data_IF_641251003064
#
_entry.id   IF_641251003064
#
_cell.length_a   1.000
_cell.length_b   1.000
_cell.length_c   1.000
_cell.angle_alpha   90.00
_cell.angle_beta   90.00
_cell.angle_gamma   90.00
#
_symmetry.space_group_name_H-M   'P 1'
#
loop_
_entity.id
_entity.type
_entity.pdbx_description
1 polymer ?
#
# COMPACT_ATOMS: atom_id res chain seq x y z
N UNK A 1 -32.16 18.86 46.76
CA UNK A 1 -30.72 19.01 47.09
C UNK A 1 -30.73 19.11 45.35
N UNK A 2 -30.02 20.12 45.10
CA UNK A 2 -29.35 20.29 43.31
C UNK A 2 -28.65 19.78 43.07
N UNK A 3 -28.15 17.98 42.44
CA UNK A 3 -26.79 17.75 41.82
C UNK A 3 -26.79 19.14 40.25
N UNK A 4 -25.69 19.86 40.71
CA UNK A 4 -24.90 20.48 39.49
C UNK A 4 -23.74 19.72 39.14
N UNK A 5 -23.90 18.78 37.62
CA UNK A 5 -22.82 18.40 37.44
C UNK A 5 -22.13 19.32 36.19
N UNK A 6 -20.89 19.54 36.27
CA UNK A 6 -20.16 20.72 35.20
C UNK A 6 -19.91 19.79 33.90
N UNK A 7 -19.85 19.95 32.94
CA UNK A 7 -19.61 19.28 31.47
C UNK A 7 -18.17 20.13 31.37
N UNK A 8 -17.23 19.17 31.08
CA UNK A 8 -15.95 19.90 30.95
C UNK A 8 -16.03 19.73 29.78
N UNK A 9 -15.50 20.59 28.57
CA UNK A 9 -15.56 20.85 26.98
C UNK A 9 -14.21 19.34 26.44
N UNK A 10 -14.68 18.70 25.92
CA UNK A 10 -13.85 17.75 24.78
C UNK A 10 -13.09 18.52 24.16
N UNK A 11 -11.52 18.52 23.83
CA UNK A 11 -10.92 18.95 22.85
C UNK A 11 -11.65 18.53 21.24
N UNK A 12 -11.84 19.50 20.80
CA UNK A 12 -11.73 19.39 18.97
C UNK A 12 -10.75 19.29 18.41
N UNK A 13 -10.38 17.88 18.20
CA UNK A 13 -9.43 17.51 16.89
C UNK A 13 -10.13 17.62 15.92
N UNK A 14 -9.11 19.01 15.29
CA UNK A 14 -9.24 19.37 14.06
C UNK A 14 -9.00 18.22 12.71
N UNK A 15 -9.91 17.98 11.90
CA UNK A 15 -9.05 17.37 10.82
C UNK A 15 -7.96 17.42 10.66
N UNK A 16 -6.66 16.87 10.20
CA UNK A 16 -6.26 16.69 9.42
C UNK A 16 -6.30 15.90 8.01
N UNK A 17 -5.90 17.42 7.12
CA UNK A 17 -5.91 17.31 5.21
C UNK A 17 -4.33 16.87 4.86
N UNK A 18 -4.56 15.64 4.45
CA UNK A 18 -2.87 15.11 4.31
C UNK A 18 -3.10 15.94 3.05
N UNK A 19 -1.82 17.12 3.26
CA UNK A 19 -1.09 16.86 1.94
C UNK A 19 0.31 16.63 1.88
N UNK A 20 0.04 15.41 0.68
CA UNK A 20 1.79 15.14 0.60
C UNK A 20 2.44 16.29 0.20
N UNK A 21 2.95 16.69 1.33
CA UNK A 21 4.18 17.82 1.21
C UNK A 21 5.34 17.24 0.27
N UNK A 22 5.04 17.97 -1.36
CA UNK A 22 6.85 18.13 -1.44
C UNK A 22 7.01 19.50 -1.34
N UNK A 23 8.87 19.40 -0.90
CA UNK A 23 9.33 20.80 -0.98
C UNK A 23 8.95 21.48 -1.83
N UNK A 24 8.74 22.55 -1.95
CA UNK A 24 8.41 23.90 -2.86
C UNK A 24 9.88 24.24 -3.23
N UNK A 25 10.30 24.19 -4.46
CA UNK A 25 11.47 24.65 -5.08
C UNK A 25 10.62 25.55 -6.00
N UNK A 26 10.73 26.72 -5.24
CA UNK A 26 10.44 28.40 -5.95
C UNK A 26 11.00 29.50 -5.67
N UNK A 27 12.33 29.36 -5.77
CA UNK A 27 12.87 30.97 -5.35
C UNK A 27 13.46 30.60 -6.89
N UNK A 28 12.99 31.70 -8.01
CA UNK A 28 13.63 32.27 -9.14
C UNK A 28 15.44 32.87 -9.03
N UNK A 29 15.51 32.19 -9.37
CA UNK A 29 17.54 32.95 -9.33
C UNK A 29 17.53 32.56 -11.08
N UNK A 30 16.99 33.56 -11.73
CA UNK A 30 18.02 33.65 -13.36
C UNK A 30 19.69 33.53 -13.44
N UNK A 31 19.84 31.97 -13.26
CA UNK A 31 21.06 32.23 -13.82
C UNK A 31 21.09 31.20 -14.67
N UNK A 32 21.73 31.52 -16.10
CA UNK A 32 21.70 30.57 -17.17
C UNK A 32 22.41 29.07 -17.06
N UNK A 33 22.00 28.33 -16.79
CA UNK A 33 23.12 27.15 -16.51
C UNK A 33 22.33 25.54 -17.41
N UNK A 34 22.91 24.74 -18.02
CA UNK A 34 22.23 23.85 -18.94
C UNK A 34 21.66 23.06 -18.32
N UNK A 35 20.42 22.75 -18.50
CA UNK A 35 19.38 21.72 -18.13
C UNK A 35 19.90 20.36 -18.78
N UNK A 36 20.57 19.83 -17.65
CA UNK A 36 21.12 18.23 -17.92
C UNK A 36 19.58 17.43 -17.98
N UNK A 37 19.74 17.06 -19.21
CA UNK A 37 18.84 15.67 -19.32
C UNK A 37 19.56 14.42 -18.67
N UNK A 38 18.94 14.39 -17.68
CA UNK A 38 19.50 12.95 -17.05
C UNK A 38 19.16 12.06 -18.43
N UNK A 39 20.05 11.45 -18.99
CA UNK A 39 19.03 9.99 -19.51
C UNK A 39 18.15 8.97 -18.92
N UNK A 40 16.85 9.02 -19.62
CA UNK A 40 15.68 8.60 -19.30
C UNK A 40 15.90 7.03 -18.70
N UNK A 41 16.67 6.59 -18.89
CA UNK A 41 17.49 5.36 -18.16
C UNK A 41 18.11 5.31 -16.60
N UNK A 42 18.30 6.57 -15.99
CA UNK A 42 19.28 6.72 -14.69
C UNK A 42 17.96 7.54 -13.93
N UNK A 43 16.87 7.41 -14.09
CA UNK A 43 15.87 7.54 -12.94
C UNK A 43 16.52 6.61 -11.40
N UNK A 44 15.96 6.81 -10.45
CA UNK A 44 16.33 5.36 -9.58
C UNK A 44 15.15 5.11 -9.43
N UNK A 45 13.84 5.56 -9.41
CA UNK A 45 12.60 5.09 -9.12
C UNK A 45 12.85 3.38 -10.36
N UNK A 46 13.05 4.44 -11.63
CA UNK A 46 12.55 3.25 -12.99
C UNK A 46 13.74 1.94 -12.70
N UNK A 47 15.09 2.16 -12.16
CA UNK A 47 16.23 1.38 -11.61
C UNK A 47 15.51 0.82 -10.72
N UNK A 48 15.31 0.83 -9.77
CA UNK A 48 14.74 0.16 -8.38
C UNK A 48 13.86 -1.04 -9.34
N UNK A 49 12.76 -0.31 -10.00
CA UNK A 49 11.51 -1.21 -10.70
C UNK A 49 12.30 -2.26 -11.49
N UNK A 50 12.89 -1.86 -12.13
CA UNK A 50 14.14 -2.95 -13.51
C UNK A 50 14.02 -4.12 -12.31
N UNK A 51 15.15 -3.94 -11.38
CA UNK A 51 16.14 -4.33 -10.47
C UNK A 51 15.26 -5.88 -9.79
N UNK A 52 13.53 -4.86 -9.09
CA UNK A 52 13.12 -5.92 -8.83
C UNK A 52 11.59 -6.49 -9.88
N UNK A 53 11.79 -6.27 -11.11
CA UNK A 53 11.50 -7.20 -12.17
C UNK A 53 12.27 -8.20 -12.67
N UNK A 54 13.53 -8.03 -12.36
CA UNK A 54 14.64 -8.75 -12.77
C UNK A 54 15.03 -9.78 -11.61
N UNK A 55 14.67 -9.63 -10.20
CA UNK A 55 14.23 -10.77 -9.41
C UNK A 55 13.30 -11.87 -9.83
N UNK A 56 11.73 -11.38 -10.37
CA UNK A 56 10.78 -11.95 -10.43
C UNK A 56 11.08 -13.16 -11.80
N UNK A 57 11.54 -12.26 -12.45
CA UNK A 57 11.98 -12.71 -14.18
C UNK A 57 12.78 -13.96 -13.62
N UNK A 58 14.19 -14.04 -12.50
CA UNK A 58 14.88 -15.21 -12.59
C UNK A 58 14.34 -16.25 -11.67
N UNK A 59 13.31 -15.51 -10.77
CA UNK A 59 12.42 -16.61 -10.01
C UNK A 59 12.17 -17.72 -11.27
N UNK A 60 11.27 -17.13 -12.01
CA UNK A 60 10.14 -17.31 -12.75
C UNK A 60 10.98 -18.67 -13.83
N UNK A 61 12.61 -18.44 -13.56
CA UNK A 61 13.27 -19.33 -14.96
C UNK A 61 13.95 -20.73 -13.90
N UNK A 62 13.60 -20.47 -12.78
CA UNK A 62 14.07 -21.73 -11.79
C UNK A 62 13.31 -23.07 -12.45
N UNK A 63 14.00 -24.10 -11.86
CA UNK A 63 13.18 -25.43 -12.31
C UNK A 63 12.18 -25.79 -11.49
N UNK A 64 12.59 -24.90 -9.99
CA UNK A 64 10.70 -25.46 -9.23
C UNK A 64 10.64 -23.70 -8.75
N UNK A 65 10.11 -22.73 -9.37
CA UNK A 65 9.54 -21.95 -9.19
C UNK A 65 8.54 -21.12 -8.18
N UNK A 66 8.82 -20.57 -7.28
CA UNK A 66 7.76 -20.01 -6.15
C UNK A 66 7.10 -19.69 -6.81
N UNK A 67 6.82 -18.83 -7.94
CA UNK A 67 5.52 -18.19 -8.58
C UNK A 67 6.56 -17.92 -9.56
N UNK A 68 5.38 -18.10 -10.75
CA UNK A 68 5.57 -17.25 -12.28
C UNK A 68 5.34 -16.13 -12.88
N UNK A 69 6.13 -15.36 -13.14
CA UNK A 69 5.92 -13.79 -13.79
C UNK A 69 6.15 -14.08 -14.82
N UNK A 70 5.32 -14.23 -16.00
CA UNK A 70 5.22 -14.14 -17.98
C UNK A 70 5.72 -12.65 -17.81
N UNK A 71 5.40 -11.76 -17.42
CA UNK A 71 5.52 -10.05 -18.01
C UNK A 71 6.65 -9.53 -17.30
N UNK A 72 7.37 -9.93 -16.11
CA UNK A 72 8.53 -9.60 -15.29
C UNK A 72 9.75 -9.20 -16.81
N UNK A 73 10.02 -10.04 -17.92
CA UNK A 73 11.15 -10.06 -18.68
C UNK A 73 10.63 -8.75 -19.54
N UNK A 74 9.75 -8.23 -19.39
CA UNK A 74 9.99 -6.97 -20.38
C UNK A 74 10.68 -5.79 -19.96
N UNK A 75 10.75 -6.36 -18.66
CA UNK A 75 11.81 -5.03 -17.71
C UNK A 75 12.93 -5.34 -17.39
N UNK A 76 13.11 -6.87 -17.46
CA UNK A 76 14.74 -7.53 -16.95
C UNK A 76 15.85 -7.39 -17.42
N UNK A 77 17.08 -6.57 -16.54
CA UNK A 77 17.96 -6.55 -16.82
C UNK A 77 18.79 -7.82 -17.60
N UNK A 78 19.48 -8.32 -18.76
CA UNK A 78 19.84 -9.04 -19.02
C UNK A 78 21.29 -9.31 -18.18
N UNK A 79 21.66 -10.72 -17.49
CA UNK A 79 22.72 -10.75 -16.24
C UNK A 79 22.91 -9.70 -14.79
N UNK A 80 21.65 -9.92 -14.44
CA UNK A 80 21.62 -9.01 -12.57
C UNK A 80 22.46 -9.51 -11.80
N UNK A 81 23.89 -8.95 -11.79
CA UNK A 81 24.62 -8.86 -10.97
C UNK A 81 23.92 -10.21 -9.45
N UNK A 82 23.74 -10.96 -9.52
CA UNK A 82 23.05 -11.90 -8.47
C UNK A 82 23.27 -11.67 -7.17
N UNK A 83 22.32 -10.57 -6.12
CA UNK A 83 22.31 -9.98 -5.20
C UNK A 83 22.09 -11.47 -4.37
N UNK A 84 22.43 -11.41 -3.51
CA UNK A 84 22.16 -13.22 -2.25
C UNK A 84 20.90 -12.96 -1.99
N UNK A 85 20.64 -11.33 -1.89
CA UNK A 85 18.99 -10.86 -1.28
C UNK A 85 17.79 -11.14 -2.49
N UNK A 86 18.92 -11.52 -3.82
CA UNK A 86 17.11 -11.94 -4.75
C UNK A 86 16.34 -13.31 -3.65
N UNK A 87 16.44 -14.54 -3.10
CA UNK A 87 15.71 -15.24 -2.59
C UNK A 87 14.96 -14.56 -1.59
N UNK A 88 15.59 -13.58 -0.86
CA UNK A 88 13.80 -12.91 -0.12
C UNK A 88 13.06 -11.76 -0.36
N UNK A 89 13.58 -11.45 -1.92
CA UNK A 89 12.29 -10.20 -2.12
C UNK A 89 11.54 -11.29 -3.34
N UNK A 90 11.62 -12.68 -3.31
CA UNK A 90 10.74 -14.06 -4.25
C UNK A 90 9.92 -14.40 -2.75
N UNK A 91 10.58 -14.77 -1.75
CA UNK A 91 9.93 -15.26 -0.48
C UNK A 91 8.97 -14.47 -0.31
N UNK A 92 9.46 -13.39 0.06
CA UNK A 92 7.77 -12.07 0.19
C UNK A 92 6.38 -12.31 -1.04
N UNK A 93 7.19 -11.89 -1.99
CA UNK A 93 5.91 -11.76 -3.22
C UNK A 93 5.27 -13.46 -3.23
N UNK A 94 5.76 -14.08 -3.02
CA UNK A 94 5.14 -15.76 -2.87
C UNK A 94 3.98 -15.52 -1.53
N UNK A 95 4.42 -15.63 -0.54
CA UNK A 95 3.96 -15.08 0.71
C UNK A 95 2.81 -13.61 0.60
N UNK A 96 2.71 -12.43 -0.05
CA UNK A 96 1.97 -11.44 -0.34
C UNK A 96 1.37 -12.31 -1.22
N UNK A 97 1.56 -12.91 -2.80
CA UNK A 97 0.75 -13.40 -3.63
C UNK A 97 -0.30 -14.39 -2.78
N UNK A 98 0.42 -15.50 -2.06
CA UNK A 98 -0.62 -16.65 -1.77
C UNK A 98 -2.24 -16.09 -0.57
N UNK A 99 -1.08 -14.86 -0.05
CA UNK A 99 -2.41 -14.39 1.18
C UNK A 99 -3.26 -13.30 0.13
N UNK A 100 -3.12 -12.74 -0.48
CA UNK A 100 -3.59 -11.60 -1.98
C UNK A 100 -4.87 -12.95 -2.14
N UNK A 101 -4.36 -13.61 -2.83
CA UNK A 101 -5.43 -15.15 -3.29
C UNK A 101 -6.24 -15.70 -2.52
N UNK A 102 -6.22 -16.48 -1.54
CA UNK A 102 -6.34 -16.70 -0.17
C UNK A 102 -7.58 -15.67 0.02
N UNK A 103 -7.37 -14.27 0.21
CA UNK A 103 -8.31 -13.60 0.80
C UNK A 103 -9.26 -13.42 -0.57
N UNK A 104 -8.88 -12.85 -1.58
CA UNK A 104 -9.98 -12.53 -3.13
C UNK A 104 -10.67 -14.09 -3.15
N UNK A 105 -10.36 -15.08 -2.99
CA UNK A 105 -10.90 -15.91 -3.78
C UNK A 105 -12.24 -16.91 -2.58
N UNK A 106 -12.32 -16.33 -1.08
CA UNK A 106 -13.04 -16.55 -0.29
C UNK A 106 -14.27 -16.60 -0.75
N UNK A 107 -15.28 -16.92 -0.39
CA UNK A 107 -16.95 -16.42 -0.48
C UNK A 107 -17.72 -15.05 -0.60
N UNK A 108 -17.04 -14.65 0.80
CA UNK A 108 -17.11 -13.29 0.78
C UNK A 108 -15.90 -12.48 0.11
N UNK A 109 -15.10 -12.41 -0.59
CA UNK A 109 -13.60 -12.16 -0.82
C UNK A 109 -13.93 -10.78 -1.21
N UNK A 110 -12.42 -10.21 -1.00
CA UNK A 110 -12.01 -8.87 -1.18
C UNK A 110 -12.66 -8.73 -2.93
N UNK A 111 -13.21 -7.53 -3.24
CA UNK A 111 -13.87 -7.03 -4.53
C UNK A 111 -12.77 -5.87 -4.85
N UNK A 112 -12.25 -4.89 -3.96
CA UNK A 112 -11.52 -3.58 -4.30
C UNK A 112 -9.88 -4.26 -3.56
N UNK A 113 -8.93 -4.61 -4.60
CA UNK A 113 -7.78 -4.66 -4.52
C UNK A 113 -6.53 -3.20 -4.33
N UNK A 114 -5.81 -2.76 -3.80
CA UNK A 114 -4.82 -1.94 -3.93
C UNK A 114 -3.76 -2.42 -3.58
N UNK A 115 -2.82 -2.54 -5.16
CA UNK A 115 -1.66 -2.19 -5.07
C UNK A 115 -0.65 -0.77 -4.69
N UNK A 116 0.17 -1.10 -3.81
CA UNK A 116 1.17 -0.16 -3.37
C UNK A 116 2.37 0.02 -3.89
N UNK A 117 2.78 0.52 -4.77
CA UNK A 117 4.40 -0.24 -6.31
C UNK A 117 5.48 0.22 -6.35
N UNK A 118 6.62 0.24 -6.99
CA UNK A 118 7.40 0.92 -7.78
C UNK A 118 6.82 1.24 -9.03
N UNK A 119 5.70 0.74 -9.50
CA UNK A 119 4.89 0.78 -10.95
C UNK A 119 5.52 -0.35 -11.84
N UNK A 120 6.19 -1.26 -11.49
CA UNK A 120 6.11 -2.59 -12.05
C UNK A 120 5.82 -3.75 -11.56
N UNK A 121 4.75 -3.61 -11.35
CA UNK A 121 4.08 -4.49 -10.75
C UNK A 121 3.11 -5.67 -11.72
N UNK A 122 2.94 -6.78 -11.69
CA UNK A 122 2.78 -7.65 -13.25
C UNK A 122 1.44 -7.97 -12.43
N UNK A 123 0.90 -8.37 -10.96
CA UNK A 123 -0.36 -9.40 -10.52
C UNK A 123 -1.94 -8.68 -10.74
N UNK A 124 -1.96 -7.70 -11.52
CA UNK A 124 -2.69 -7.32 -11.96
C UNK A 124 -2.83 -8.36 -13.68
N UNK A 125 -2.62 -8.62 -13.95
CA UNK A 125 -2.09 -9.34 -15.51
C UNK A 125 -1.58 -10.96 -15.15
N UNK A 126 -0.75 -11.43 -14.11
CA UNK A 126 -0.86 -12.50 -14.33
C UNK A 126 -1.73 -13.60 -13.00
N UNK A 127 -2.27 -12.43 -12.07
CA UNK A 127 -3.22 -13.16 -11.29
C UNK A 127 -4.62 -13.65 -11.73
N UNK A 128 -5.09 -14.96 -11.39
CA UNK A 128 -6.47 -14.75 -12.00
C UNK A 128 -7.49 -14.46 -10.55
N UNK A 129 -8.04 -13.07 -11.14
CA UNK A 129 -8.68 -12.49 -10.36
C UNK A 129 -10.41 -12.93 -10.13
N UNK A 130 -11.16 -13.14 -9.48
CA UNK A 130 -12.40 -13.19 -8.86
C UNK A 130 -12.93 -12.23 -10.25
N UNK A 131 -14.46 -12.67 -10.56
CA UNK A 131 -15.37 -11.55 -11.62
C UNK A 131 -15.82 -10.42 -10.50
N UNK A 132 -15.57 -9.39 -11.12
CA UNK A 132 -16.17 -7.97 -10.62
C UNK A 132 -15.19 -7.57 -10.03
N UNK A 133 -13.30 -8.06 -9.83
CA UNK A 133 -12.45 -7.58 -9.18
C UNK A 133 -11.90 -5.50 -9.74
N UNK A 134 -12.06 -5.30 -8.86
CA UNK A 134 -11.64 -3.53 -9.38
C UNK A 134 -9.90 -3.86 -8.86
N UNK A 135 -9.05 -3.35 -9.31
CA UNK A 135 -7.59 -3.17 -9.38
C UNK A 135 -7.45 -1.84 -9.09
N UNK A 136 -6.74 -1.34 -8.23
CA UNK A 136 -5.98 0.28 -8.34
C UNK A 136 -4.82 -0.35 -7.87
N UNK A 137 -3.53 0.41 -8.73
CA UNK A 137 -2.19 0.67 -8.73
C UNK A 137 -1.88 2.37 -8.09
N UNK A 138 -1.52 1.78 -7.32
CA UNK A 138 -0.88 3.60 -6.09
C UNK A 138 0.74 3.36 -6.37
N UNK A 139 1.41 4.14 -7.63
CA UNK A 139 2.97 4.17 -8.01
C UNK A 139 3.35 5.13 -8.29
N UNK A 140 4.65 5.60 -8.58
CA UNK A 140 5.48 6.76 -9.59
C UNK A 140 4.57 6.56 -10.51
N UNK A 141 4.28 7.53 -11.38
CA UNK A 141 3.43 7.54 -12.83
C UNK A 141 4.60 7.11 -13.48
N UNK A 142 5.20 8.38 -13.94
CA UNK A 142 6.67 8.12 -14.52
C UNK A 142 6.96 6.74 -15.01
N UNK A 143 7.03 6.09 -13.60
CA UNK A 143 7.85 4.71 -13.86
C UNK A 143 6.49 3.55 -14.06
N UNK A 144 5.19 4.18 -14.06
CA UNK A 144 3.71 3.40 -14.67
C UNK A 144 3.96 3.24 -16.14
N UNK A 145 3.64 4.63 -16.55
CA UNK A 145 3.96 4.88 -17.63
C UNK A 145 4.75 4.00 -18.75
N UNK A 146 5.81 4.25 -18.13
CA UNK A 146 6.82 3.58 -18.91
C UNK A 146 6.85 2.10 -18.96
N UNK A 147 6.39 1.43 -17.72
CA UNK A 147 6.18 -0.27 -17.80
C UNK A 147 5.08 -0.16 -18.63
N UNK A 148 3.75 0.14 -18.51
CA UNK A 148 2.18 0.16 -19.58
C UNK A 148 2.84 -0.18 -20.40
N UNK A 149 3.64 1.02 -21.25
CA UNK A 149 3.73 0.44 -22.95
C UNK A 149 4.54 -0.39 -22.78
N UNK A 150 5.13 -0.94 -22.33
CA UNK A 150 6.21 -2.80 -22.81
C UNK A 150 4.83 -3.83 -22.59
N UNK A 151 4.34 -3.94 -21.40
CA UNK A 151 3.54 -4.61 -20.93
C UNK A 151 2.41 -4.63 -21.93
N UNK A 152 1.75 -3.51 -22.54
CA UNK A 152 1.29 -3.37 -23.84
C UNK A 152 1.58 -4.58 -25.49
N UNK A 153 2.72 -3.98 -25.29
CA UNK A 153 3.54 -4.40 -26.35
C UNK A 153 3.64 -5.99 -26.24
N UNK A 154 3.77 -6.59 -24.78
CA UNK A 154 3.88 -8.13 -24.66
C UNK A 154 2.20 -8.85 -24.86
N UNK A 155 1.43 -8.53 -25.06
CA UNK A 155 0.15 -8.42 -25.22
C UNK A 155 -0.51 -8.44 -23.59
N UNK A 156 0.05 -8.15 -22.57
CA UNK A 156 -0.50 -8.36 -21.09
C UNK A 156 -2.21 -8.07 -21.46
N UNK A 157 -3.25 -8.62 -20.30
CA UNK A 157 -4.49 -8.43 -20.43
C UNK A 157 -4.59 -8.61 -19.41
N UNK A 158 -5.88 -7.55 -18.65
CA UNK A 158 -6.45 -7.81 -17.38
C UNK A 158 -7.59 -8.88 -17.84
N UNK A 159 -8.00 -9.72 -16.84
CA UNK A 159 -8.81 -10.96 -16.75
C UNK A 159 -10.26 -10.21 -17.21
N UNK A 160 -11.13 -10.76 -18.19
CA UNK A 160 -12.22 -10.16 -18.46
C UNK A 160 -13.14 -9.81 -17.37
N UNK A 161 -13.94 -8.95 -16.91
CA UNK A 161 -14.79 -8.14 -16.23
C UNK A 161 -14.24 -8.17 -15.09
N UNK A 162 -12.94 -7.55 -14.90
CA UNK A 162 -12.11 -7.19 -13.87
C UNK A 162 -11.77 -5.56 -14.96
N UNK A 163 -11.53 -4.55 -13.59
CA UNK A 163 -10.71 -3.39 -13.77
C UNK A 163 -9.87 -3.01 -13.06
N UNK A 164 -8.98 -2.39 -14.07
CA UNK A 164 -7.14 -1.87 -13.23
C UNK A 164 -7.50 -0.31 -13.66
N UNK A 165 -6.88 -0.03 -12.84
CA UNK A 165 -6.87 1.93 -12.95
C UNK A 165 -5.92 1.99 -12.06
N UNK A 166 -4.85 3.08 -12.77
CA UNK A 166 -3.36 3.56 -12.29
C UNK A 166 -3.78 5.46 -11.18
N UNK A 167 -3.20 4.85 -10.00
CA UNK A 167 -3.87 5.96 -9.34
C UNK A 167 -2.18 6.88 -8.77
N UNK A 168 -1.50 7.92 -9.89
CA UNK A 168 -0.12 8.55 -9.14
C UNK A 168 0.01 8.66 -8.01
N UNK A 169 0.69 8.45 -7.36
CA UNK A 169 1.81 8.09 -6.38
C UNK A 169 1.82 10.05 -5.71
N UNK A 170 2.25 10.54 -6.67
CA UNK A 170 2.51 12.21 -6.25
C UNK A 170 1.56 12.95 -6.72
N UNK A 171 0.20 12.42 -6.91
CA UNK A 171 -1.41 13.08 -6.42
C UNK A 171 -0.94 13.63 -5.14
N UNK A 172 -1.60 15.29 -5.36
CA UNK A 172 -1.87 15.66 -3.51
C UNK A 172 -3.25 15.05 -3.36
N UNK A 173 -3.91 14.57 -4.27
CA UNK A 173 -5.62 13.79 -4.14
C UNK A 173 -5.84 12.41 -4.08
N UNK A 174 -4.83 11.68 -4.12
CA UNK A 174 -4.80 10.23 -4.02
C UNK A 174 -6.02 9.82 -3.45
N UNK A 175 -6.82 9.72 -2.47
CA UNK A 175 -8.07 9.80 -1.85
C UNK A 175 -9.04 10.14 -2.90
N UNK A 176 -8.94 11.29 -3.22
CA UNK A 176 -10.03 11.54 -4.00
C UNK A 176 -10.42 10.96 -4.96
N UNK A 177 -8.88 10.44 -5.64
CA UNK A 177 -8.85 10.57 -6.96
C UNK A 177 -8.74 8.36 -7.26
N UNK A 178 -8.49 7.93 -6.39
CA UNK A 178 -8.98 6.72 -5.77
C UNK A 178 -10.67 6.35 -5.66
N UNK A 179 -11.31 7.14 -5.20
CA UNK A 179 -12.90 7.17 -4.54
C UNK A 179 -13.59 7.53 -5.88
N UNK A 180 -12.89 8.29 -6.87
CA UNK A 180 -13.86 9.09 -8.25
C UNK A 180 -13.79 7.90 -9.31
N UNK A 181 -12.79 6.70 -9.01
CA UNK A 181 -12.64 5.84 -9.84
C UNK A 181 -13.40 4.64 -9.15
N UNK A 182 -13.92 4.63 -8.23
CA UNK A 182 -14.80 3.43 -7.90
C UNK A 182 -14.67 3.00 -7.13
N UNK A 183 -13.39 3.36 -5.73
CA UNK A 183 -13.31 2.49 -4.69
C UNK A 183 -14.38 3.07 -3.94
N UNK A 184 -14.69 2.05 -2.57
CA UNK A 184 -15.55 2.65 -2.10
C UNK A 184 -15.14 2.21 -0.40
N UNK A 185 -15.53 3.05 0.48
CA UNK A 185 -14.88 2.96 1.68
C UNK A 185 -16.11 2.14 2.83
N UNK A 186 -17.18 2.34 1.96
CA UNK A 186 -17.99 1.18 2.82
C UNK A 186 -17.82 -0.46 2.64
N UNK A 187 -16.69 -0.60 1.71
CA UNK A 187 -16.52 -2.17 1.26
C UNK A 187 -15.58 -2.30 1.90
N UNK A 188 -14.99 -3.82 1.98
CA UNK A 188 -14.09 -4.82 2.35
C UNK A 188 -13.21 -4.29 0.96
N UNK A 189 -11.82 -4.32 1.82
CA UNK A 189 -10.73 -3.85 0.83
C UNK A 189 -9.43 -4.80 1.18
N UNK A 190 -8.95 -5.44 -0.09
CA UNK A 190 -7.44 -5.91 0.06
C UNK A 190 -6.16 -5.05 -0.63
N UNK A 191 -5.47 -4.44 0.73
CA UNK A 191 -4.18 -3.45 0.14
C UNK A 191 -3.02 -4.30 0.28
N UNK A 192 -1.82 -4.07 -0.67
CA UNK A 192 -0.62 -4.72 -0.51
C UNK A 192 0.47 -3.39 -1.43
N UNK A 193 1.24 -3.88 -0.02
CA UNK A 193 2.74 -2.65 -0.54
C UNK A 193 3.93 -3.28 -0.79
N UNK A 194 4.47 -3.50 -2.08
CA UNK A 194 5.74 -4.20 -2.10
C UNK A 194 6.18 -3.36 -2.98
N UNK A 195 8.16 -2.83 -2.70
CA UNK A 195 9.09 -2.22 -3.33
C UNK A 195 8.20 -0.56 -3.82
N UNK A 196 7.30 -0.45 -2.91
CA UNK A 196 6.81 1.22 -3.05
C UNK A 196 8.27 2.12 -2.03
N UNK A 197 8.23 3.41 -3.34
CA UNK A 197 9.73 4.27 -2.99
C UNK A 197 9.20 5.06 -1.26
N UNK A 198 9.71 4.11 0.10
CA UNK A 198 9.64 4.71 1.43
C UNK A 198 11.12 5.14 1.44
N UNK A 199 10.88 6.59 1.53
CA UNK A 199 12.10 7.36 2.11
C UNK A 199 12.10 7.79 3.18
N UNK A 200 11.05 7.76 4.08
CA UNK A 200 11.30 8.57 5.36
C UNK A 200 10.21 7.91 6.41
N UNK A 201 9.67 7.44 7.76
CA UNK A 201 9.09 6.96 8.34
C UNK A 201 7.94 8.14 8.08
N UNK A 202 7.73 9.12 7.56
CA UNK A 202 6.65 10.10 7.50
C UNK A 202 5.97 9.87 6.55
N UNK A 203 6.65 8.77 5.11
CA UNK A 203 6.55 8.73 4.08
C UNK A 203 5.08 7.45 4.24
N UNK A 204 5.81 6.24 5.14
CA UNK A 204 5.05 5.04 5.82
C UNK A 204 4.21 5.82 6.56
N UNK A 205 4.19 6.21 7.85
CA UNK A 205 3.09 6.91 8.63
C UNK A 205 1.69 8.17 7.21
N UNK A 206 1.95 8.51 6.10
CA UNK A 206 1.35 9.04 5.34
C UNK A 206 0.40 8.02 4.36
N UNK A 207 1.22 6.46 4.05
CA UNK A 207 0.44 5.40 3.64
C UNK A 207 -0.85 4.89 4.85
N UNK A 208 -0.02 4.71 6.09
CA UNK A 208 -0.99 4.59 6.95
C UNK A 208 -1.70 5.10 7.13
N UNK A 209 -1.57 6.49 7.07
CA UNK A 209 -3.31 7.04 6.81
C UNK A 209 -4.00 6.80 5.84
N UNK A 210 -3.49 7.29 4.79
CA UNK A 210 -4.24 6.89 3.28
C UNK A 210 -5.25 5.34 3.42
N UNK A 211 -4.14 4.07 4.19
CA UNK A 211 -5.34 2.71 4.49
C UNK A 211 -6.07 2.83 5.17
N UNK A 212 -5.80 3.56 6.19
CA UNK A 212 -6.75 3.84 7.44
C UNK A 212 -7.76 4.71 7.36
N UNK A 213 -7.99 5.36 6.49
CA UNK A 213 -8.96 6.38 5.94
C UNK A 213 -9.83 6.08 4.83
N UNK A 214 -9.42 5.08 4.09
CA UNK A 214 -10.09 4.60 2.93
C UNK A 214 -10.56 3.65 3.37
N UNK A 215 -9.91 2.29 3.92
CA UNK A 215 -10.47 1.09 4.25
C UNK A 215 -11.50 0.79 5.49
N UNK A 216 -12.84 0.14 4.90
CA UNK A 216 -13.46 -0.20 6.45
C UNK A 216 -12.75 -1.28 7.30
N UNK A 217 -13.61 -1.28 8.43
CA UNK A 217 -12.78 -2.22 9.37
C UNK A 217 -13.22 -4.03 8.39
N UNK A 218 -12.28 -4.91 9.00
CA UNK A 218 -12.01 -6.05 8.39
C UNK A 218 -11.40 -5.83 7.20
N UNK A 219 -11.03 -5.13 6.31
CA UNK A 219 -9.78 -4.62 5.27
C UNK A 219 -8.78 -5.31 6.26
N UNK A 220 -7.74 -5.87 4.66
CA UNK A 220 -6.25 -6.08 4.90
C UNK A 220 -5.37 -5.31 4.06
N UNK A 221 -4.25 -5.24 5.23
CA UNK A 221 -2.66 -4.83 4.69
C UNK A 221 -1.34 -5.20 5.07
N UNK A 222 -1.23 -5.69 3.49
CA UNK A 222 -0.20 -6.60 3.69
C UNK A 222 0.67 -5.88 2.83
N UNK A 223 2.21 -6.39 3.11
CA UNK A 223 3.22 -6.15 2.14
C UNK A 223 4.82 -5.96 3.56
N UNK A 224 5.82 -5.32 2.86
CA UNK A 224 6.81 -5.31 3.77
C UNK A 224 7.59 -3.92 4.11
N UNK A 225 7.95 -3.67 5.23
CA UNK A 225 8.44 -2.61 5.62
C UNK A 225 10.51 -2.86 5.87
N UNK A 226 11.01 -1.64 5.51
CA UNK A 226 11.86 -1.20 5.72
C UNK A 226 12.53 -1.66 7.00
N UNK A 227 13.44 -2.80 7.53
CA UNK A 227 13.94 -2.59 8.79
C UNK A 227 14.54 -1.60 9.43
N UNK A 228 15.37 -0.66 8.32
CA UNK A 228 15.96 0.42 8.45
C UNK A 228 14.98 1.58 9.16
N UNK A 229 13.84 1.64 9.04
CA UNK A 229 13.11 2.31 9.64
C UNK A 229 12.78 2.28 11.30
N UNK A 230 12.60 1.06 11.56
CA UNK A 230 12.56 0.85 12.86
C UNK A 230 13.84 0.65 13.39
N UNK A 231 14.92 0.66 12.83
CA UNK A 231 16.35 0.70 13.41
C UNK A 231 16.44 1.76 13.75
N UNK A 232 16.15 3.80 12.77
CA UNK A 232 16.54 4.79 13.12
C UNK A 232 15.35 5.27 15.19
N UNK A 233 14.22 4.42 15.17
CA UNK A 233 13.46 4.76 16.01
C UNK A 233 14.04 3.96 17.47
N UNK A 234 14.82 2.68 17.34
CA UNK A 234 14.40 2.02 18.02
C UNK A 234 16.28 1.90 18.44
N UNK A 235 16.45 2.35 19.86
CA UNK A 235 17.81 2.47 20.34
C UNK A 235 18.74 0.98 20.24
N UNK A 236 17.67 0.03 20.11
CA UNK A 236 18.45 -1.30 20.55
C UNK A 236 17.95 -2.09 19.17
N UNK A 237 18.80 -3.15 18.39
CA UNK A 237 18.45 -3.80 17.32
C UNK A 237 17.63 -5.27 17.89
N UNK A 238 17.20 -5.66 19.22
CA UNK A 238 16.61 -6.39 19.00
C UNK A 238 15.05 -7.07 18.85
N UNK A 239 14.89 -7.77 17.99
CA UNK A 239 13.49 -8.51 16.83
C UNK A 239 12.21 -8.17 18.28
N UNK A 240 12.30 -8.22 19.39
CA UNK A 240 11.02 -8.04 20.23
C UNK A 240 10.66 -6.29 20.30
N UNK A 241 12.06 -5.64 20.45
CA UNK A 241 11.61 -4.20 20.39
C UNK A 241 11.05 -3.55 18.83
N UNK A 242 11.50 -3.82 17.84
CA UNK A 242 10.99 -4.01 16.85
C UNK A 242 9.92 -4.43 16.36
N UNK A 243 8.90 -5.73 17.11
CA UNK A 243 7.58 -5.92 16.89
C UNK A 243 7.04 -4.90 17.88
N UNK A 244 7.36 -4.89 18.93
CA UNK A 244 6.32 -3.65 19.76
C UNK A 244 6.80 -2.59 18.92
N UNK A 245 7.51 -1.82 18.69
CA UNK A 245 7.60 -0.77 17.72
C UNK A 245 6.25 -0.59 16.60
N UNK A 246 6.78 -1.95 15.49
CA UNK A 246 5.62 -2.11 14.70
C UNK A 246 3.46 -2.04 15.18
N UNK A 247 3.83 -2.69 16.33
CA UNK A 247 2.79 -2.82 16.81
C UNK A 247 1.92 -1.54 17.22
N UNK A 248 2.97 -0.97 17.95
CA UNK A 248 2.34 0.33 18.56
C UNK A 248 2.02 1.18 17.69
N UNK A 249 3.47 1.51 16.24
CA UNK A 249 2.72 2.18 14.68
C UNK A 249 1.41 1.90 14.14
N UNK A 250 1.22 1.12 14.21
CA UNK A 250 0.13 0.33 13.39
C UNK A 250 -1.23 0.65 14.02
N UNK A 251 -1.26 0.19 15.56
CA UNK A 251 -2.57 0.46 16.13
C UNK A 251 -2.36 1.83 16.57
N UNK A 252 -1.58 2.68 16.53
CA UNK A 252 -2.03 4.02 16.77
C UNK A 252 -2.86 5.07 15.43
N UNK A 253 -2.57 3.75 14.21
CA UNK A 253 -3.39 4.04 12.80
C UNK A 253 -4.32 3.47 12.84
N UNK A 254 -5.29 2.67 14.16
CA UNK A 254 -6.22 1.73 13.73
C UNK A 254 -5.74 0.13 13.24
N UNK A 255 -4.61 0.07 12.78
CA UNK A 255 -4.49 -1.77 12.33
C UNK A 255 -3.91 -2.48 13.66
N UNK A 256 -4.96 -4.08 13.50
CA UNK A 256 -3.66 -4.88 14.10
C UNK A 256 -2.70 -5.34 13.26
N UNK A 257 -1.39 -5.65 13.75
CA UNK A 257 -0.48 -6.15 12.72
C UNK A 257 0.55 -7.26 13.40
N UNK A 258 0.60 -8.03 12.50
CA UNK A 258 1.08 -9.40 12.78
C UNK A 258 2.55 -9.20 11.85
N UNK A 259 3.57 -9.38 12.53
CA UNK A 259 5.10 -9.18 11.67
C UNK A 259 5.47 -10.37 11.55
N UNK A 260 5.98 -10.90 10.67
CA UNK A 260 6.45 -12.49 9.74
C UNK A 260 7.48 -12.57 9.86
N UNK A 261 8.76 -13.49 10.23
CA UNK A 261 9.80 -13.74 10.34
C UNK A 261 10.35 -14.36 8.67
N UNK A 262 10.76 -14.20 8.24
CA UNK A 262 11.28 -14.30 6.86
C UNK A 262 11.85 -15.87 6.39
N UNK A 263 12.58 -16.06 7.52
CA UNK A 263 13.69 -17.46 7.79
C UNK A 263 12.46 -18.26 8.03
N UNK A 264 11.65 -17.97 8.98
CA UNK A 264 10.25 -19.08 8.94
C UNK A 264 9.35 -19.47 7.22
N UNK A 265 9.31 -18.11 6.64
CA UNK A 265 8.59 -18.33 5.27
C UNK A 265 9.62 -19.27 4.54
N UNK A 266 10.77 -18.86 4.56
CA UNK A 266 11.44 -19.52 3.42
C UNK A 266 11.81 -21.28 3.80
N UNK A 267 12.02 -21.38 5.17
CA UNK A 267 11.67 -22.83 5.68
C UNK A 267 10.80 -23.43 5.26
N UNK A 268 9.38 -22.64 5.01
CA UNK A 268 7.82 -23.21 4.84
C UNK A 268 7.58 -23.98 3.36
N UNK A 269 8.87 -22.50 2.47
CA UNK A 269 8.76 -22.81 1.00
C UNK A 269 9.68 -23.87 0.42
N UNK A 270 10.22 -24.49 1.64
CA UNK A 270 11.88 -25.32 1.04
C UNK A 270 12.70 -24.56 0.38
N UNK A 271 13.21 -23.23 0.75
CA UNK A 271 14.42 -22.37 0.31
C UNK A 271 15.28 -22.37 1.50
N UNK A 272 16.68 -22.68 0.86
CA UNK A 272 17.47 -22.01 2.38
C UNK A 272 17.75 -20.38 1.79
N UNK A 273 18.10 -19.53 2.87
CA UNK A 273 17.83 -18.09 2.45
C UNK A 273 19.48 -17.92 2.92
N UNK A 274 20.03 -17.18 1.90
CA UNK A 274 21.74 -16.35 2.64
C UNK A 274 21.63 -15.95 3.75
N UNK A 275 22.87 -16.17 4.05
CA UNK A 275 23.19 -15.98 5.45
C UNK A 275 23.57 -13.86 5.65
N UNK A 276 23.09 -13.09 4.40
CA UNK A 276 22.56 -11.78 4.90
C UNK A 276 21.41 -11.51 5.34
N UNK A 277 21.12 -10.85 5.70
CA UNK A 277 19.61 -10.13 6.75
C UNK A 277 19.13 -9.69 5.62
N UNK A 278 17.41 -10.14 5.36
CA UNK A 278 16.71 -9.71 4.53
C UNK A 278 16.75 -8.21 5.41
N UNK A 279 16.29 -7.10 4.21
CA UNK A 279 16.38 -5.37 4.36
C UNK A 279 14.92 -5.30 4.75
N UNK A 280 13.79 -5.75 4.61
CA UNK A 280 12.36 -5.77 5.21
C UNK A 280 11.79 -6.30 5.98
N UNK A 281 10.78 -6.14 6.53
CA UNK A 281 9.99 -7.01 7.83
C UNK A 281 8.65 -7.04 6.75
N UNK A 282 8.51 -8.47 6.87
CA UNK A 282 6.99 -8.77 5.93
C UNK A 282 5.67 -8.21 7.37
N UNK A 283 4.70 -8.11 6.84
CA UNK A 283 3.84 -7.95 8.10
C UNK A 283 2.44 -8.51 7.02
N UNK A 284 1.09 -8.63 7.90
CA UNK A 284 -0.18 -8.96 7.84
C UNK A 284 -0.79 -7.85 8.89
N UNK A 285 -1.45 -6.91 8.51
CA UNK A 285 -2.60 -5.90 9.28
C UNK A 285 -3.91 -5.66 9.32
N UNK A 286 -4.70 -5.77 9.79
CA UNK A 286 -6.33 -6.02 9.86
C UNK A 286 -6.75 -4.80 10.45
N UNK A 287 -7.65 -3.75 9.76
CA UNK A 287 -8.29 -2.68 9.83
C UNK A 287 -9.25 -2.66 10.75
N UNK A 288 -9.32 -2.04 12.20
CA UNK A 288 -9.94 -2.33 13.42
C UNK A 288 -10.75 -1.27 13.28
N UNK A 289 -10.86 0.20 12.24
CA UNK A 289 -11.15 0.98 12.24
C UNK A 289 -13.01 1.01 11.33
N UNK A 290 -13.50 2.11 11.07
CA UNK A 290 -14.54 2.09 10.29
C UNK A 290 -14.02 3.37 9.00
N UNK A 291 -13.94 3.45 7.94
CA UNK A 291 -13.49 4.21 6.94
C UNK A 291 -14.07 5.22 7.35
N UNK A 292 -13.31 6.70 7.07
CA UNK A 292 -13.70 8.03 7.04
C UNK A 292 -15.32 8.39 6.35
N UNK A 293 -15.42 7.32 5.47
CA UNK A 293 -16.83 7.59 4.71
C UNK A 293 -17.64 6.83 5.05
N UNK A 294 -17.58 6.12 6.06
CA UNK A 294 -18.65 5.30 6.96
C UNK A 294 -18.93 6.59 8.23
N UNK A 295 -18.09 6.65 8.83
CA UNK A 295 -17.64 7.45 9.65
C UNK A 295 -18.87 8.91 9.34
N UNK A 296 -18.16 9.77 8.56
CA UNK A 296 -19.05 11.19 7.52
C UNK A 296 -20.49 10.26 7.48
N UNK A 297 -20.95 9.23 7.06
CA UNK A 297 -22.05 9.11 7.12
C UNK A 297 -23.06 8.82 8.13
N UNK A 298 -22.59 8.40 8.97
CA UNK A 298 -23.17 8.27 10.82
C UNK A 298 -23.37 9.41 11.05
N UNK A 299 -21.98 10.32 10.93
CA UNK A 299 -22.43 11.79 11.21
C UNK A 299 -23.53 12.64 10.85
N UNK A 300 -24.01 12.52 9.27
CA UNK A 300 -24.88 13.20 8.75
C UNK A 300 -26.32 12.39 9.25
N UNK A 301 -26.51 11.09 9.25
CA UNK A 301 -27.42 10.39 9.47
C UNK A 301 -27.72 10.50 11.01
N UNK A 302 -26.69 11.35 11.64
CA UNK A 302 -27.07 11.11 13.77
C UNK A 302 -27.60 12.93 13.39
N UNK A 303 -27.02 13.88 12.94
CA UNK A 303 -27.22 15.55 12.17
C UNK A 303 -28.93 15.18 12.17
N UNK A 304 -29.72 14.50 11.29
CA UNK A 304 -30.76 14.20 10.43
C UNK A 304 -31.54 13.48 11.99
N UNK A 305 -31.37 13.28 12.75
CA UNK A 305 -32.01 12.17 13.70
C UNK A 305 -32.25 13.82 14.67
N UNK A 306 -31.28 14.38 14.70
CA UNK A 306 -31.35 15.51 15.71
C UNK A 306 -32.21 16.57 15.47
N UNK A 307 -32.09 17.08 14.24
CA UNK A 307 -32.83 17.95 13.38
C UNK A 307 -34.34 17.80 13.35
N UNK A 308 -34.62 16.66 12.84
CA UNK A 308 -36.54 15.79 13.30
C UNK A 308 -36.93 15.85 14.08
N UNK A 309 -36.15 15.61 15.51
CA UNK A 309 -36.36 15.29 16.41
C UNK A 309 -36.68 16.91 17.13
N UNK A 310 -36.62 18.00 16.79
CA UNK A 310 -36.47 19.52 17.00
C UNK A 310 -37.89 20.00 16.62
N UNK A 311 -37.79 19.43 14.91
CA UNK A 311 -39.38 19.88 14.45
C UNK A 311 -40.43 19.15 15.72
N UNK A 312 -40.46 18.02 15.67
CA UNK A 312 -41.54 17.87 16.37
C UNK A 312 -42.26 18.05 17.81
N UNK A 313 -41.22 18.83 18.43
CA UNK A 313 -41.09 19.62 19.51
C UNK A 313 -42.23 21.56 19.52
N UNK A 314 -42.52 21.84 18.33
CA UNK A 314 -42.91 23.03 17.94
C UNK A 314 -44.08 23.34 17.70
N UNK A 315 -45.25 21.88 17.78
CA UNK A 315 -46.62 21.76 17.25
C UNK A 315 -47.62 21.74 19.00
N UNK A 316 -47.44 22.02 19.70
CA UNK A 316 -48.04 22.18 20.75
C UNK A 316 -47.81 23.38 21.24
N UNK A 317 -47.59 24.76 21.12
CA UNK A 317 -48.03 26.31 22.24
C UNK A 317 -48.76 26.98 21.63
#
# INVERSE_FOLDING_TARGET
MAFTGSFSSANMLTPRTAVLSSPSLQTKIRIGGLRAHLREDDDPLFLSGKEAASLRFMESQQPDPLFFDEYAGCWATPNPQINPNSHHYCVVTKFLDDNLIQKVNNVNGFKQVVLLTDGMDTRPYRIRWPMSTIIFDISPDNVFKRAAQDLLGSGAKISRGNFFCHVPLESPHVQLEICSRGFRGDQPSIWVMQGLPIKTLVDFEDVLFLVSSLATKGSYFLGELPSWLAETEIKSKSSTNTMKWMDKLFMGNGFRVETIAIAELARRLGKELTLEPYKNIPFVAEQLRFSDYEMETWRKEFERIENEGDEEGFEEL
#
